data_IF_289344325826
#
_entry.id   IF_289344325826
#
_cell.length_a   1.000
_cell.length_b   1.000
_cell.length_c   1.000
_cell.angle_alpha   90.00
_cell.angle_beta   90.00
_cell.angle_gamma   90.00
#
_symmetry.space_group_name_H-M   'P 1'
#
loop_
_entity.id
_entity.type
_entity.pdbx_description
1 polymer ?
#
# COMPACT_ATOMS: atom_id res chain seq x y z
N UNK A 1 2.54 5.92 14.09
CA UNK A 1 2.19 4.85 13.32
C UNK A 1 1.23 4.13 12.77
N UNK A 2 0.99 5.30 11.62
CA UNK A 2 0.23 4.99 10.43
C UNK A 2 0.04 3.66 10.13
N UNK A 3 -1.37 2.92 9.70
CA UNK A 3 -1.30 1.83 9.38
C UNK A 3 -2.06 1.96 8.23
N UNK A 4 -2.06 0.36 7.67
CA UNK A 4 -3.17 0.41 6.43
C UNK A 4 -4.65 0.75 6.27
N UNK A 5 -4.74 0.72 7.22
CA UNK A 5 -6.40 0.70 8.24
C UNK A 5 -6.69 2.70 7.95
N UNK A 6 -6.07 3.21 8.50
CA UNK A 6 -5.56 4.56 8.56
C UNK A 6 -5.80 4.94 7.15
N UNK A 7 -4.78 4.57 6.20
CA UNK A 7 -4.67 4.69 4.80
C UNK A 7 -5.73 4.86 4.20
N UNK A 8 -6.60 3.41 4.39
CA UNK A 8 -8.06 3.09 3.92
C UNK A 8 -9.04 4.09 4.00
N UNK A 9 -9.00 4.25 4.84
CA UNK A 9 -10.14 5.58 6.00
C UNK A 9 -9.78 6.48 5.32
N UNK A 10 -8.39 6.88 5.62
CA UNK A 10 -8.30 8.44 4.97
C UNK A 10 -8.47 8.52 3.16
N UNK A 11 -8.40 7.82 2.55
CA UNK A 11 -8.42 7.51 0.81
C UNK A 11 -9.87 7.94 0.90
N UNK A 12 -10.76 6.91 1.88
CA UNK A 12 -12.03 6.68 1.99
C UNK A 12 -11.89 5.48 0.93
N UNK A 13 -11.46 4.49 1.48
CA UNK A 13 -11.82 3.19 0.72
C UNK A 13 -11.64 1.64 1.28
N UNK A 14 -11.89 0.56 0.83
CA UNK A 14 -11.83 -0.58 1.71
C UNK A 14 -10.37 -0.43 2.26
N UNK A 15 -9.84 -1.28 3.24
CA UNK A 15 -8.59 -2.23 3.04
C UNK A 15 -8.16 -2.77 2.12
N UNK A 16 -9.06 -3.90 1.77
CA UNK A 16 -9.24 -4.76 0.52
C UNK A 16 -8.65 -3.95 -0.93
N UNK A 17 -9.52 -2.61 -0.89
CA UNK A 17 -8.94 -1.63 -2.14
C UNK A 17 -7.49 -1.16 -1.92
N UNK A 18 -6.85 -0.61 -0.61
CA UNK A 18 -5.61 -0.67 -0.32
C UNK A 18 -4.46 -1.35 -0.97
N UNK A 19 -5.13 -2.91 -0.38
CA UNK A 19 -4.33 -4.27 -0.26
C UNK A 19 -4.14 -4.61 -2.19
N UNK A 20 -5.39 -3.82 -2.89
CA UNK A 20 -5.52 -4.58 -3.96
C UNK A 20 -4.31 -3.12 -5.03
N UNK A 21 -4.53 -1.96 -4.80
CA UNK A 21 -3.42 -1.06 -5.29
C UNK A 21 -2.13 -1.36 -4.52
N UNK A 22 -2.00 -1.82 -3.93
CA UNK A 22 -0.26 -2.50 -3.13
C UNK A 22 0.02 -3.81 -4.33
N UNK A 23 -0.69 -4.36 -4.02
CA UNK A 23 -0.78 -5.40 -5.60
C UNK A 23 -1.06 -5.35 -7.02
N UNK A 24 -0.86 -3.70 -7.33
CA UNK A 24 -0.77 -3.60 -8.54
C UNK A 24 -2.30 -4.23 -9.34
N UNK A 25 -3.25 -4.35 -8.48
CA UNK A 25 -4.20 -4.95 -9.29
C UNK A 25 -4.97 -3.83 -10.42
N UNK A 26 -4.99 -4.45 -12.08
CA UNK A 26 -5.93 -3.39 -12.73
C UNK A 26 -7.19 -3.00 -12.80
N UNK A 27 -7.64 -3.22 -11.66
CA UNK A 27 -9.13 -3.29 -11.24
C UNK A 27 -9.40 -1.78 -10.91
N UNK A 28 -8.26 -1.27 -9.94
CA UNK A 28 -8.17 0.02 -9.58
C UNK A 28 -8.39 1.27 -10.06
N UNK A 29 -9.04 1.82 -10.54
CA UNK A 29 -9.39 3.33 -11.20
C UNK A 29 -8.02 4.32 -10.50
N UNK A 30 -7.48 4.96 -11.50
CA UNK A 30 -6.14 5.95 -11.54
C UNK A 30 -6.99 6.60 -10.00
N UNK A 31 -8.17 7.66 -10.36
CA UNK A 31 -8.95 8.15 -9.43
C UNK A 31 -8.47 7.80 -8.01
N UNK A 32 -8.60 6.39 -7.78
CA UNK A 32 -8.90 5.66 -6.24
C UNK A 32 -7.04 5.19 -6.21
N UNK A 33 -6.29 5.46 -6.83
CA UNK A 33 -5.24 4.47 -7.00
C UNK A 33 -4.43 6.12 -6.46
N UNK A 34 -4.60 7.14 -7.41
CA UNK A 34 -4.36 8.85 -6.65
C UNK A 34 -4.84 9.30 -4.99
N UNK A 35 -5.72 9.01 -4.75
CA UNK A 35 -6.30 9.02 -2.88
C UNK A 35 -5.57 8.32 -2.22
N UNK A 36 -5.28 6.89 -2.35
CA UNK A 36 -4.20 5.99 -1.72
C UNK A 36 -2.95 6.58 -1.77
N UNK A 37 -2.22 6.97 -3.04
CA UNK A 37 -1.09 7.38 -2.84
C UNK A 37 -1.01 8.90 -1.99
N UNK A 38 -2.08 10.05 -2.54
CA UNK A 38 -2.34 11.02 -1.26
C UNK A 38 -2.14 10.78 0.40
N UNK A 39 -3.06 9.37 0.57
CA UNK A 39 -3.39 9.42 1.65
C UNK A 39 -1.95 8.71 2.19
N UNK A 40 -1.72 7.98 1.86
CA UNK A 40 0.01 7.38 1.78
C UNK A 40 1.02 8.46 2.75
N UNK A 41 1.22 9.64 1.55
CA UNK A 41 1.81 11.02 1.78
C UNK A 41 1.65 11.65 2.92
N UNK A 42 0.38 11.96 3.01
CA UNK A 42 -0.26 12.65 4.25
C UNK A 42 -0.16 11.74 5.70
N UNK A 43 -0.23 10.93 5.53
CA UNK A 43 -0.26 9.96 7.21
C UNK A 43 1.33 9.47 7.35
N UNK A 44 2.19 9.93 6.14
CA UNK A 44 3.80 9.41 6.17
C UNK A 44 4.07 8.08 6.21
N UNK A 45 2.68 7.34 5.46
CA UNK A 45 2.84 5.63 5.48
C UNK A 45 3.51 5.77 4.06
N UNK A 46 4.57 4.86 4.58
CA UNK A 46 5.58 4.25 3.19
C UNK A 46 5.34 3.01 3.46
N UNK A 47 4.77 2.52 2.34
CA UNK A 47 4.56 1.21 2.38
C UNK A 47 6.39 0.82 2.14
N UNK A 48 6.76 -0.13 3.12
CA UNK A 48 8.19 -0.72 3.38
C UNK A 48 8.42 -1.26 2.00
N UNK A 49 8.76 -0.65 1.16
CA UNK A 49 9.02 -1.50 -0.63
C UNK A 49 10.13 -2.35 0.81
N UNK A 50 10.78 -2.76 1.73
CA UNK A 50 11.62 -3.27 2.34
C UNK A 50 10.69 -4.43 2.94
N UNK A 51 9.73 -4.12 3.60
CA UNK A 51 8.54 -5.37 3.43
C UNK A 51 8.24 -6.35 2.17
N UNK A 52 8.52 -6.02 1.19
CA UNK A 52 8.32 -6.61 0.35
C UNK A 52 9.73 -7.59 -0.59
N UNK A 53 10.74 -6.90 -0.23
CA UNK A 53 12.54 -7.40 -0.27
C UNK A 53 12.54 -8.13 0.78
N UNK A 54 12.15 -8.25 1.89
CA UNK A 54 12.46 -9.32 3.00
C UNK A 54 11.42 -10.71 2.67
N UNK A 55 10.28 -10.73 2.18
CA UNK A 55 9.56 -11.66 1.88
C UNK A 55 10.01 -12.54 0.10
N UNK A 56 10.71 -11.84 -0.80
CA UNK A 56 11.43 -12.50 -1.55
C UNK A 56 12.99 -12.61 -1.45
N UNK A 57 13.24 -12.79 -0.50
CA UNK A 57 14.87 -12.55 -0.37
C UNK A 57 15.41 -13.94 0.43
N UNK A 58 14.75 -14.32 1.48
CA UNK A 58 14.98 -15.95 2.21
C UNK A 58 14.89 -17.11 1.35
N UNK A 59 15.47 -16.91 0.01
CA UNK A 59 15.98 -18.04 -0.83
C UNK A 59 17.40 -18.49 -1.00
N UNK A 60 18.26 -17.18 -0.92
CA UNK A 60 19.85 -17.46 -1.28
C UNK A 60 20.18 -16.44 -0.32
N UNK A 61 21.71 -17.20 -0.02
CA UNK A 61 22.75 -17.35 0.42
C UNK A 61 22.85 -16.88 1.75
N UNK A 62 23.77 -17.28 2.75
CA UNK A 62 25.22 -18.56 2.20
C UNK A 62 25.07 -19.27 3.31
#
# INVERSE_FOLDING_TARGET
MSTIHDVAEKAGVSVKTVSRVLNDYSHVSKKTRDKVQKAMDELDYSPSSIARQMRLGDTLSV
#
